data_IF_433731956296
#
_entry.id   IF_433731956296
#
_cell.length_a   1.000
_cell.length_b   1.000
_cell.length_c   1.000
_cell.angle_alpha   90.00
_cell.angle_beta   90.00
_cell.angle_gamma   90.00
#
_symmetry.space_group_name_H-M   'P 1'
#
loop_
_entity.id
_entity.type
_entity.pdbx_description
1 polymer ?
#
# COMPACT_ATOMS: atom_id res chain seq x y z
N UNK A 1 11.84 20.98 4.80
CA UNK A 1 11.28 20.86 3.50
C UNK A 1 12.22 21.99 2.84
N UNK A 2 12.94 21.18 1.55
CA UNK A 2 13.68 22.39 0.29
C UNK A 2 12.86 22.94 -0.44
N UNK A 3 13.30 23.98 -0.63
CA UNK A 3 12.55 25.39 -1.35
C UNK A 3 11.77 24.24 -2.80
N UNK A 4 12.81 23.76 -3.19
CA UNK A 4 12.25 22.94 -4.90
C UNK A 4 10.83 22.02 -4.55
N UNK A 5 10.92 21.53 -3.29
CA UNK A 5 9.43 20.70 -2.81
C UNK A 5 8.12 21.84 -3.37
N UNK A 6 8.18 22.71 -2.77
CA UNK A 6 6.76 23.64 -2.15
C UNK A 6 7.18 24.18 -3.91
N UNK A 7 7.79 24.37 -4.55
CA UNK A 7 7.44 25.11 -6.03
C UNK A 7 7.05 24.09 -7.06
N UNK A 8 7.43 23.15 -6.77
CA UNK A 8 7.09 21.57 -7.43
C UNK A 8 5.27 21.27 -7.32
N UNK A 9 5.16 21.48 -5.76
CA UNK A 9 3.54 21.05 -5.85
C UNK A 9 2.58 22.28 -6.50
N UNK A 10 3.45 23.46 -6.51
CA UNK A 10 2.62 24.34 -7.28
C UNK A 10 2.49 24.50 -8.75
N UNK A 11 3.71 24.34 -9.42
CA UNK A 11 3.79 24.22 -10.67
C UNK A 11 3.65 22.93 -11.51
N UNK A 12 3.54 21.32 -10.81
CA UNK A 12 3.43 20.30 -12.00
C UNK A 12 1.93 20.15 -11.77
N UNK A 13 1.34 19.73 -12.92
CA UNK A 13 0.08 19.83 -13.46
C UNK A 13 -0.51 18.46 -12.91
N UNK A 14 0.37 17.45 -11.74
CA UNK A 14 -0.11 16.54 -10.99
C UNK A 14 1.23 16.87 -9.71
N UNK A 15 0.53 16.79 -8.29
CA UNK A 15 0.91 17.14 -7.33
C UNK A 15 0.67 15.99 -6.40
N UNK A 16 0.31 15.25 -7.13
CA UNK A 16 -0.31 13.73 -5.83
C UNK A 16 1.53 12.99 -6.70
N UNK A 17 1.73 13.03 -7.92
CA UNK A 17 3.47 12.61 -8.03
C UNK A 17 4.55 12.73 -7.30
N UNK A 18 4.24 14.60 -7.23
CA UNK A 18 5.14 15.02 -6.54
C UNK A 18 5.32 14.47 -4.92
N UNK A 19 4.30 14.17 -4.18
CA UNK A 19 3.95 14.08 -2.96
C UNK A 19 4.56 12.73 -2.83
N UNK A 20 4.24 11.83 -3.69
CA UNK A 20 4.77 10.11 -3.57
C UNK A 20 6.32 10.37 -3.94
N UNK A 21 6.61 10.54 -4.81
CA UNK A 21 7.82 10.93 -4.59
C UNK A 21 8.42 10.95 -3.80
N UNK A 22 8.15 12.12 -3.01
CA UNK A 22 8.98 13.27 -1.53
C UNK A 22 8.71 11.73 -0.33
N UNK A 23 7.54 11.13 -0.51
CA UNK A 23 6.91 10.10 0.75
C UNK A 23 8.36 8.59 0.49
N UNK A 24 8.53 8.71 -1.14
CA UNK A 24 9.69 7.92 -1.30
C UNK A 24 11.13 8.04 -0.95
N UNK A 25 11.36 9.63 -0.76
CA UNK A 25 12.64 10.22 -0.63
C UNK A 25 12.79 9.70 1.20
N UNK A 26 11.77 10.29 1.60
CA UNK A 26 11.78 10.48 2.82
C UNK A 26 11.73 8.55 3.58
N UNK A 27 11.34 8.11 3.22
CA UNK A 27 11.55 6.43 3.12
C UNK A 27 13.03 5.75 2.50
N UNK A 28 13.54 5.86 2.10
CA UNK A 28 15.03 6.14 0.84
C UNK A 28 15.70 6.39 2.55
N UNK A 29 15.85 7.66 2.80
CA UNK A 29 16.91 8.18 3.44
C UNK A 29 16.77 7.47 4.98
N UNK A 30 15.77 7.19 5.39
CA UNK A 30 15.55 6.70 6.76
C UNK A 30 15.89 4.75 7.18
N UNK A 31 15.39 4.19 6.11
CA UNK A 31 15.06 2.96 6.38
C UNK A 31 15.96 1.92 6.25
N UNK A 32 16.73 1.70 7.17
CA UNK A 32 17.51 0.93 7.65
C UNK A 32 17.65 -0.56 7.23
N UNK A 33 17.81 -1.53 6.77
CA UNK A 33 17.23 -2.92 6.51
C UNK A 33 17.85 -3.73 7.96
N UNK A 34 18.42 -3.15 8.33
CA UNK A 34 19.19 -4.16 9.78
C UNK A 34 18.39 -3.84 11.30
N UNK A 35 17.00 -2.95 10.90
CA UNK A 35 16.74 -2.01 12.18
C UNK A 35 15.10 -1.77 11.45
N UNK A 36 14.02 -2.51 10.57
CA UNK A 36 13.21 -1.96 10.05
C UNK A 36 12.11 -1.33 11.23
N UNK A 37 12.30 -1.99 12.65
CA UNK A 37 11.15 -1.57 13.26
C UNK A 37 11.39 -0.20 13.31
N UNK A 38 12.52 0.27 13.95
CA UNK A 38 13.06 1.57 14.14
C UNK A 38 12.82 2.11 12.77
N UNK A 39 13.42 1.75 12.13
CA UNK A 39 12.80 2.79 10.39
C UNK A 39 11.89 2.98 10.02
N UNK A 40 10.59 1.50 10.65
CA UNK A 40 9.37 2.22 10.34
C UNK A 40 8.68 3.25 11.16
N UNK A 41 9.79 3.49 12.04
CA UNK A 41 8.72 4.71 13.21
C UNK A 41 9.20 5.76 12.68
N UNK A 42 10.49 5.71 12.57
CA UNK A 42 10.87 7.30 11.81
C UNK A 42 10.43 7.80 10.57
N UNK A 43 10.04 6.69 9.72
CA UNK A 43 9.42 7.32 8.34
C UNK A 43 7.80 8.05 9.05
N UNK A 44 7.44 7.19 9.41
CA UNK A 44 6.09 7.66 10.38
C UNK A 44 5.89 8.55 11.06
N UNK A 45 7.13 9.11 11.84
CA UNK A 45 6.89 10.75 12.17
C UNK A 45 7.03 11.53 10.97
N UNK A 46 7.79 11.52 10.41
CA UNK A 46 8.05 12.53 9.29
C UNK A 46 7.35 12.25 8.32
N UNK A 47 6.28 11.56 7.73
CA UNK A 47 4.94 11.46 7.29
C UNK A 47 3.64 11.98 7.73
N UNK A 48 3.37 11.55 9.17
CA UNK A 48 2.88 12.53 9.95
C UNK A 48 2.94 13.90 9.40
N UNK A 49 3.77 14.19 9.92
CA UNK A 49 4.54 15.91 10.06
C UNK A 49 3.90 16.18 8.66
N UNK A 50 4.38 15.73 7.23
CA UNK A 50 4.29 15.92 6.49
C UNK A 50 2.73 15.96 5.45
N UNK A 51 2.01 15.09 6.07
CA UNK A 51 0.86 14.76 5.91
C UNK A 51 -0.15 16.15 6.40
N UNK A 52 -0.04 15.85 7.78
CA UNK A 52 -0.07 17.41 8.73
C UNK A 52 0.02 18.55 8.33
N UNK A 53 1.24 18.89 7.52
CA UNK A 53 1.38 20.15 6.72
C UNK A 53 0.79 20.63 5.67
N UNK A 54 1.03 19.52 4.90
CA UNK A 54 -0.60 19.15 3.84
C UNK A 54 -1.92 19.39 3.95
N UNK A 55 -2.30 18.93 5.26
CA UNK A 55 -3.94 18.95 5.81
C UNK A 55 -3.75 20.96 6.06
N UNK A 56 -2.69 21.12 6.91
CA UNK A 56 -3.18 22.49 7.55
C UNK A 56 -2.93 23.69 6.61
N UNK A 57 -1.96 23.41 5.19
CA UNK A 57 -1.87 24.27 3.74
C UNK A 57 -3.28 24.29 2.84
N UNK A 58 -3.66 23.01 2.97
CA UNK A 58 -4.92 23.01 1.74
C UNK A 58 -6.00 22.03 2.29
N UNK A 59 -6.49 21.99 3.56
CA UNK A 59 -7.42 21.37 4.45
C UNK A 59 -7.93 20.09 3.34
N UNK A 60 -9.48 20.33 3.53
CA UNK A 60 -10.10 18.63 2.71
C UNK A 60 -9.52 18.48 1.61
N UNK A 61 -9.39 19.92 0.88
CA UNK A 61 -9.39 19.80 -0.46
C UNK A 61 -7.98 19.13 -0.88
N UNK A 62 -6.80 19.07 -0.06
CA UNK A 62 -6.13 18.03 -0.60
C UNK A 62 -6.76 16.46 -1.00
N UNK A 63 -7.07 16.08 -0.12
CA UNK A 63 -7.73 14.58 -0.28
C UNK A 63 -9.01 14.66 -1.39
N UNK A 64 -9.78 16.13 -1.76
CA UNK A 64 -10.57 15.91 -2.67
C UNK A 64 -9.92 15.90 -4.41
N UNK A 65 -8.71 16.68 -3.80
CA UNK A 65 -8.24 16.44 -5.26
C UNK A 65 -7.71 15.19 -5.82
N UNK A 66 -7.11 14.72 -4.98
CA UNK A 66 -6.47 12.98 -4.91
C UNK A 66 -7.84 12.13 -5.29
N UNK A 67 -8.77 12.49 -4.99
CA UNK A 67 -9.89 11.28 -5.37
C UNK A 67 -10.12 11.74 -6.99
N UNK A 68 -10.47 12.90 -6.68
CA UNK A 68 -10.95 13.66 -8.36
C UNK A 68 -10.09 13.19 -9.46
N UNK A 69 -8.55 12.70 -9.27
CA UNK A 69 -8.33 12.06 -10.20
C UNK A 69 -7.99 11.08 -10.02
N UNK A 70 -8.44 10.18 -9.53
CA UNK A 70 -8.45 8.74 -9.47
C UNK A 70 -9.06 7.65 -10.84
N UNK A 71 -9.89 8.25 -11.43
CA UNK A 71 -9.61 8.08 -13.02
C UNK A 71 -7.93 8.25 -13.63
N UNK A 72 -7.70 9.07 -13.77
CA UNK A 72 -6.16 9.37 -14.18
C UNK A 72 -5.10 9.05 -13.24
N UNK A 73 -4.90 9.02 -12.45
CA UNK A 73 -4.02 7.90 -11.63
C UNK A 73 -4.94 6.59 -11.27
N UNK A 74 -5.37 5.74 -12.20
CA UNK A 74 -5.80 4.47 -12.36
C UNK A 74 -5.64 3.35 -11.15
N UNK A 75 -6.39 3.10 -10.93
CA UNK A 75 -6.16 1.71 -9.63
C UNK A 75 -5.09 1.24 -9.66
N UNK A 76 -4.13 1.24 -8.54
CA UNK A 76 -3.10 0.88 -8.43
C UNK A 76 -2.56 -1.16 -9.18
N UNK A 77 -4.14 -1.48 -8.63
CA UNK A 77 -4.09 -2.88 -9.45
C UNK A 77 -4.24 -2.71 -10.52
N UNK A 78 -5.04 -1.87 -11.48
CA UNK A 78 -5.82 -1.77 -12.62
C UNK A 78 -4.32 -1.83 -13.86
N UNK A 79 -3.29 -0.56 -12.83
CA UNK A 79 -2.17 -0.31 -13.65
C UNK A 79 -1.16 -1.11 -13.36
N UNK A 80 -1.43 -2.19 -12.92
CA UNK A 80 0.02 -3.30 -12.32
C UNK A 80 -0.47 -4.21 -13.14
N UNK A 81 -2.10 -4.40 -13.68
CA UNK A 81 -2.23 -5.89 -14.72
C UNK A 81 -1.91 -5.60 -16.26
N UNK A 82 -2.24 -4.15 -16.50
CA UNK A 82 -1.57 -3.33 -17.80
C UNK A 82 -0.11 -3.59 -17.44
N UNK A 83 0.50 -3.13 -17.17
CA UNK A 83 2.37 -2.73 -17.21
C UNK A 83 2.61 -4.90 -17.22
N UNK A 84 1.94 -5.05 -16.42
CA UNK A 84 2.50 -6.69 -16.63
C UNK A 84 2.42 -7.42 -17.99
N UNK A 85 1.20 -7.22 -18.28
CA UNK A 85 0.67 -7.82 -19.58
C UNK A 85 1.41 -6.94 -20.81
N UNK A 86 2.01 -5.53 -20.85
CA UNK A 86 2.73 -4.89 -21.98
C UNK A 86 4.46 -5.68 -21.59
N UNK A 87 4.65 -6.17 -20.71
CA UNK A 87 6.05 -6.47 -20.14
C UNK A 87 5.89 -7.99 -20.02
N UNK A 88 4.87 -8.55 -20.41
CA UNK A 88 5.30 -10.34 -20.63
C UNK A 88 5.66 -10.31 -18.98
N UNK A 89 5.31 -10.06 -17.86
CA UNK A 89 5.31 -10.21 -16.51
C UNK A 89 4.37 -11.23 -15.89
N UNK A 90 4.60 -11.63 -15.29
CA UNK A 90 3.45 -11.83 -13.52
C UNK A 90 3.07 -10.67 -12.69
N UNK A 91 2.18 -11.04 -12.49
CA UNK A 91 1.69 -10.02 -11.40
C UNK A 91 1.48 -10.52 -9.67
N UNK A 92 1.73 -9.75 -8.84
CA UNK A 92 1.43 -9.95 -7.41
C UNK A 92 1.00 -8.56 -6.73
N UNK A 93 -0.55 -9.22 -6.44
CA UNK A 93 -1.04 -8.09 -5.37
C UNK A 93 -0.68 -8.48 -4.13
N UNK A 94 -0.04 -7.91 -3.61
CA UNK A 94 -0.04 -7.69 -1.94
C UNK A 94 -0.73 -7.14 -0.60
N UNK A 95 -1.77 -7.68 -0.25
CA UNK A 95 -2.78 -6.68 0.74
C UNK A 95 -1.97 -6.31 1.81
N UNK A 96 -1.99 -4.73 1.57
CA UNK A 96 -1.54 -3.70 2.38
C UNK A 96 0.07 -3.49 1.90
N UNK A 97 0.36 -3.54 0.50
CA UNK A 97 1.57 -3.26 0.04
C UNK A 97 1.56 -2.14 0.17
N UNK A 98 2.61 -0.97 1.05
CA UNK A 98 3.13 0.57 1.05
C UNK A 98 4.54 0.40 0.37
N UNK A 99 4.10 2.00 0.45
CA UNK A 99 6.12 2.68 -0.03
C UNK A 99 6.23 1.94 0.73
N UNK A 100 6.52 1.90 2.28
CA UNK A 100 7.74 1.27 3.02
C UNK A 100 8.39 0.16 2.41
N UNK A 101 7.43 -0.88 2.08
CA UNK A 101 7.32 -2.44 1.39
C UNK A 101 7.81 -2.19 0.26
N UNK A 102 7.68 -1.30 -0.75
CA UNK A 102 8.76 -0.98 -2.02
C UNK A 102 9.79 -0.38 -1.79
N UNK A 103 10.67 0.59 -0.90
CA UNK A 103 11.62 0.84 -0.84
C UNK A 103 12.61 -0.11 -0.19
N UNK A 104 11.74 -1.11 0.94
CA UNK A 104 12.60 -2.29 1.22
C UNK A 104 13.19 -3.38 0.37
N UNK A 105 11.93 -3.49 -0.58
CA UNK A 105 12.20 -4.46 -1.80
C UNK A 105 13.11 -3.86 -3.09
N UNK A 106 13.23 -2.73 -2.79
CA UNK A 106 14.17 -2.23 -4.14
C UNK A 106 15.14 -2.04 -3.81
N UNK A 107 15.97 -2.06 -2.41
CA UNK A 107 17.06 -2.11 -1.69
C UNK A 107 17.76 -3.85 -1.04
N UNK A 108 16.72 -4.19 -1.27
CA UNK A 108 17.18 -6.13 -1.03
C UNK A 108 16.70 -6.39 -2.17
N UNK A 109 16.40 -6.52 -3.13
CA UNK A 109 16.35 -7.72 -4.28
C UNK A 109 17.43 -7.03 -5.43
N UNK A 110 18.32 -8.29 -5.97
CA UNK A 110 18.99 -8.33 -6.73
C UNK A 110 18.66 -8.30 -8.21
N UNK A 111 18.10 -7.17 -8.84
CA UNK A 111 17.72 -7.13 -10.07
C UNK A 111 17.50 -5.11 -10.12
N UNK A 112 17.21 -4.84 -11.56
CA UNK A 112 16.70 -3.43 -11.94
C UNK A 112 15.10 -3.92 -11.49
N UNK A 113 14.92 -2.52 -10.44
CA UNK A 113 13.53 -2.56 -10.08
C UNK A 113 13.42 -0.81 -10.75
N UNK A 114 12.24 -1.03 -11.79
CA UNK A 114 11.42 0.51 -11.84
C UNK A 114 10.34 0.54 -10.79
N UNK A 115 9.58 1.92 -10.93
CA UNK A 115 8.84 2.68 -9.89
C UNK A 115 7.69 3.11 -10.66
N UNK A 116 6.37 2.60 -10.13
CA UNK A 116 5.03 3.65 -10.69
C UNK A 116 4.30 3.80 -9.63
N UNK A 117 3.31 4.23 -9.43
CA UNK A 117 2.09 4.25 -8.38
C UNK A 117 0.87 4.27 -9.15
N UNK A 118 -0.16 4.21 -8.76
CA UNK A 118 -1.44 3.93 -8.67
C UNK A 118 -2.01 4.55 -7.27
N UNK A 119 -3.89 4.78 -7.13
CA UNK A 119 -4.30 5.10 -6.01
C UNK A 119 -4.82 4.00 -5.19
N UNK A 120 -4.99 3.29 -4.53
CA UNK A 120 -5.98 2.31 -3.48
C UNK A 120 -7.44 2.74 -3.75
N UNK A 121 -8.57 1.56 -3.78
CA UNK A 121 -9.80 2.27 -3.76
C UNK A 121 -10.38 2.97 -2.50
N UNK A 122 -11.29 3.18 -2.46
CA UNK A 122 -11.61 4.38 -1.01
C UNK A 122 -13.33 3.96 -0.88
N UNK A 123 -13.49 3.38 0.06
CA UNK A 123 -12.59 3.44 1.43
C UNK A 123 -11.46 2.35 1.34
N UNK A 124 -10.44 2.56 1.76
CA UNK A 124 -8.44 1.79 1.33
C UNK A 124 -8.99 0.29 2.74
N UNK A 125 -9.76 -0.54 1.79
CA UNK A 125 -10.26 -1.71 2.74
C UNK A 125 -10.50 -2.64 1.66
N UNK A 126 -10.01 -4.19 1.51
CA UNK A 126 -9.53 -5.04 0.68
C UNK A 126 -10.91 -5.02 0.13
N UNK A 127 -12.22 -5.72 0.71
CA UNK A 127 -13.48 -5.73 -0.20
C UNK A 127 -13.79 -4.73 -1.00
N UNK A 128 -13.49 -3.39 -0.79
CA UNK A 128 -13.77 -2.19 -1.47
C UNK A 128 -12.93 -2.25 -3.00
N UNK A 129 -11.44 -3.03 -2.54
CA UNK A 129 -10.33 -2.83 -3.80
C UNK A 129 -10.92 -4.33 -4.80
N UNK A 130 -11.58 -5.13 -3.86
CA UNK A 130 -11.93 -6.67 -4.50
C UNK A 130 -13.42 -6.09 -5.07
N UNK A 131 -14.29 -5.49 -4.62
CA UNK A 131 -15.92 -5.05 -5.76
C UNK A 131 -15.46 -4.10 -6.66
N UNK A 132 -14.69 -3.17 -6.40
CA UNK A 132 -14.51 -2.03 -7.74
C UNK A 132 -13.54 -2.53 -8.62
N UNK A 133 -12.58 -3.40 -8.58
CA UNK A 133 -11.81 -3.88 -9.66
C UNK A 133 -11.82 -5.27 -9.86
N UNK A 134 -12.37 -6.29 -9.42
CA UNK A 134 -12.95 -7.36 -9.89
C UNK A 134 -14.35 -8.31 -10.23
N UNK A 135 -15.24 -7.02 -9.26
CA UNK A 135 -16.82 -7.10 -9.01
C UNK A 135 -17.26 -8.67 -8.70
N UNK A 136 -16.20 -8.43 -6.91
CA UNK A 136 -16.67 -9.86 -6.11
C UNK A 136 -16.30 -9.29 -4.57
N UNK A 137 -17.08 -9.82 -3.70
CA UNK A 137 -16.96 -9.25 -2.37
C UNK A 137 -15.50 -9.43 -1.66
N UNK A 138 -14.82 -10.32 -2.01
CA UNK A 138 -13.69 -10.33 -1.45
C UNK A 138 -12.83 -10.97 -2.55
N UNK A 139 -11.06 -10.91 -2.34
CA UNK A 139 -10.26 -11.04 -3.02
C UNK A 139 -10.01 -12.34 -3.05
N UNK A 140 -10.33 -13.42 -2.13
CA UNK A 140 -9.91 -14.64 -2.23
C UNK A 140 -11.04 -15.62 -3.92
N UNK A 141 -12.15 -14.51 -3.50
CA UNK A 141 -13.15 -15.02 -4.54
C UNK A 141 -12.90 -14.10 -6.13
N UNK A 142 -11.94 -13.57 -6.38
CA UNK A 142 -10.97 -12.77 -7.15
C UNK A 142 -9.69 -13.87 -8.00
N UNK A 143 -9.08 -14.61 -6.47
CA UNK A 143 -8.12 -14.95 -6.70
C UNK A 143 -8.43 -16.55 -7.66
N UNK A 144 -9.74 -16.93 -7.72
CA UNK A 144 -10.13 -18.30 -7.84
C UNK A 144 -10.18 -18.26 -9.70
N UNK A 145 -9.52 -19.48 -10.41
CA UNK A 145 -9.52 -19.88 -11.71
C UNK A 145 -8.47 -19.01 -12.56
N UNK A 146 -9.47 -18.62 -13.45
CA UNK A 146 -8.52 -17.54 -14.77
C UNK A 146 -9.56 -16.17 -14.83
N UNK A 147 -9.01 -15.51 -15.27
CA UNK A 147 -9.81 -14.29 -15.33
C UNK A 147 -9.33 -13.40 -16.89
N UNK A 148 -10.49 -12.54 -16.95
CA UNK A 148 -9.25 -11.89 -18.33
C UNK A 148 -9.46 -10.62 -17.72
N UNK A 149 -7.83 -9.73 -17.71
CA UNK A 149 -8.12 -8.29 -17.17
C UNK A 149 -6.97 -7.69 -18.37
N UNK A 150 -7.42 -6.39 -18.38
CA UNK A 150 -6.34 -5.50 -19.43
C UNK A 150 -6.12 -6.29 -20.61
N UNK A 151 -6.98 -6.58 -21.19
CA UNK A 151 -6.70 -7.49 -22.41
C UNK A 151 -6.30 -9.00 -22.44
N UNK A 152 -5.40 -9.43 -21.35
CA UNK A 152 -5.20 -10.64 -20.98
C UNK A 152 -5.31 -11.85 -19.96
N UNK A 153 -5.38 -12.74 -20.43
CA UNK A 153 -6.18 -14.21 -19.72
C UNK A 153 -4.81 -14.59 -18.61
N UNK A 154 -5.61 -14.38 -17.51
CA UNK A 154 -4.35 -14.50 -15.99
C UNK A 154 -5.02 -15.37 -15.54
N UNK A 155 -4.01 -16.88 -15.13
CA UNK A 155 -4.12 -17.97 -13.71
C UNK A 155 -4.13 -17.02 -12.76
N UNK A 156 -4.94 -17.21 -11.96
CA UNK A 156 -5.16 -16.50 -10.34
C UNK A 156 -4.78 -17.10 -9.47
N UNK A 157 -3.70 -17.42 -8.62
CA UNK A 157 -3.15 -17.94 -7.81
C UNK A 157 -3.26 -17.33 -6.28
N UNK A 158 -3.62 -17.83 -5.50
CA UNK A 158 -3.66 -17.12 -3.41
C UNK A 158 -1.98 -18.34 -3.38
N UNK A 159 -1.31 -17.29 -2.72
CA UNK A 159 -0.19 -17.76 -2.11
C UNK A 159 -0.18 -18.10 -0.86
N UNK A 160 -0.86 -19.13 -0.25
CA UNK A 160 -0.95 -19.81 0.70
C UNK A 160 -0.03 -20.03 1.77
N UNK A 161 1.29 -19.91 1.66
CA UNK A 161 2.51 -20.36 2.26
C UNK A 161 3.75 -19.52 1.70
N UNK A 162 3.85 -18.39 2.56
CA UNK A 162 4.80 -17.59 2.22
C UNK A 162 6.16 -18.12 1.99
N UNK A 163 6.73 -18.81 2.98
CA UNK A 163 7.84 -19.48 2.79
C UNK A 163 8.21 -20.52 1.77
N UNK A 164 7.31 -20.86 1.00
CA UNK A 164 7.27 -22.00 -0.12
C UNK A 164 6.44 -21.88 -1.08
N UNK A 165 6.44 -20.36 -2.25
CA UNK A 165 5.37 -20.27 -2.65
C UNK A 165 5.40 -21.36 -4.17
N UNK A 166 4.53 -20.84 -5.03
CA UNK A 166 4.20 -21.32 -6.45
C UNK A 166 5.64 -21.49 -7.10
N UNK A 167 6.21 -23.07 -7.53
CA UNK A 167 7.05 -22.94 -8.22
C UNK A 167 6.99 -22.79 -9.83
N UNK A 168 6.94 -21.63 -10.39
CA UNK A 168 6.72 -20.95 -12.25
C UNK A 168 6.95 -21.44 -13.19
N UNK A 169 8.68 -21.46 -12.82
CA UNK A 169 9.36 -21.43 -13.84
C UNK A 169 9.27 -20.50 -15.03
N UNK A 170 9.20 -20.44 -15.52
CA UNK A 170 9.33 -19.42 -16.54
C UNK A 170 7.90 -19.24 -17.29
N UNK A 171 7.10 -19.46 -16.35
CA UNK A 171 5.51 -19.10 -16.88
C UNK A 171 4.88 -17.60 -16.68
N UNK A 172 4.53 -17.10 -18.40
CA UNK A 172 3.95 -16.05 -17.41
C UNK A 172 2.37 -15.97 -17.52
N UNK A 173 1.61 -14.66 -17.68
CA UNK A 173 0.40 -14.62 -16.75
C UNK A 173 -0.34 -15.01 -15.63
N UNK A 174 -0.09 -15.10 -15.30
CA UNK A 174 -0.26 -15.70 -13.47
C UNK A 174 -0.14 -14.28 -12.44
N UNK A 175 -1.16 -14.27 -12.25
CA UNK A 175 -1.83 -13.07 -11.10
C UNK A 175 -1.93 -13.96 -9.77
N UNK A 176 -0.67 -13.39 -8.72
CA UNK A 176 -1.12 -14.15 -7.44
C UNK A 176 -1.22 -12.87 -6.33
N UNK A 177 -1.79 -13.53 -5.22
CA UNK A 177 -2.25 -13.26 -4.27
C UNK A 177 -1.44 -13.56 -2.87
N UNK A 178 -0.99 -12.61 -1.78
CA UNK A 178 -0.69 -12.26 -0.94
C UNK A 178 -1.31 -11.58 0.25
N UNK A 179 -1.67 -12.28 1.50
CA UNK A 179 -2.04 -11.48 2.81
C UNK A 179 -1.21 -10.88 3.32
N UNK A 180 0.08 -10.66 2.98
CA UNK A 180 1.36 -10.21 3.60
C UNK A 180 1.66 -8.90 2.49
N UNK A 181 1.56 -7.74 3.41
CA UNK A 181 2.16 -7.93 4.99
C UNK A 181 0.65 -6.99 6.16
N UNK A 182 -0.29 -7.14 5.08
CA UNK A 182 -1.79 -6.99 6.24
C UNK A 182 -1.76 -7.65 7.40
N UNK A 183 -2.25 -9.37 7.14
CA UNK A 183 -2.70 -9.88 7.86
C UNK A 183 -1.66 -10.06 9.17
N UNK A 184 -0.42 -10.28 9.17
CA UNK A 184 0.45 -10.33 10.05
C UNK A 184 0.45 -9.36 10.93
N UNK A 185 0.42 -8.02 10.39
CA UNK A 185 0.65 -6.76 10.80
C UNK A 185 -0.71 -6.46 11.58
N UNK A 186 -2.36 -6.54 11.16
CA UNK A 186 -2.95 -6.72 11.82
C UNK A 186 -3.45 -7.38 12.91
N UNK A 187 -2.70 -8.86 12.95
CA UNK A 187 -3.04 -9.54 13.74
C UNK A 187 -1.50 -9.94 14.76
N UNK A 188 -0.95 -8.94 14.73
CA UNK A 188 0.56 -8.70 15.50
C UNK A 188 0.23 -9.53 17.28
N UNK A 189 -0.37 -9.31 17.78
CA UNK A 189 -0.75 -10.42 18.77
C UNK A 189 -1.49 -11.91 18.49
N UNK A 190 -1.06 -12.94 18.25
CA UNK A 190 -1.65 -13.64 18.35
C UNK A 190 -2.04 -14.06 19.73
N UNK A 191 -3.06 -15.14 19.74
CA UNK A 191 -4.09 -15.51 20.70
C UNK A 191 -3.24 -15.77 21.94
N UNK A 192 -3.06 -15.57 23.03
CA UNK A 192 -2.17 -16.19 24.21
C UNK A 192 -0.64 -15.61 24.39
N UNK A 193 -0.06 -15.16 22.96
CA UNK A 193 1.29 -14.67 23.41
C UNK A 193 1.85 -13.27 23.50
N UNK A 194 2.65 -12.72 24.08
CA UNK A 194 2.98 -11.32 24.40
C UNK A 194 3.67 -10.40 23.70
N UNK A 195 4.55 -11.33 22.57
CA UNK A 195 5.37 -10.71 21.80
C UNK A 195 4.49 -10.19 20.40
N UNK A 196 4.72 -8.88 20.10
CA UNK A 196 4.36 -8.69 18.52
C UNK A 196 5.29 -8.92 17.49
N UNK A 197 4.48 -9.46 16.48
CA UNK A 197 5.53 -9.90 15.46
C UNK A 197 6.38 -8.54 15.13
N UNK A 198 7.58 -9.39 14.54
CA UNK A 198 8.50 -8.39 13.89
C UNK A 198 8.48 -8.44 12.86
N UNK A 199 8.60 -6.62 12.31
CA UNK A 199 8.18 -5.75 11.08
C UNK A 199 9.15 -7.25 10.34
N UNK A 200 10.51 -7.10 10.69
CA UNK A 200 11.78 -7.57 10.00
C UNK A 200 11.05 -8.98 9.71
N UNK A 201 10.78 -9.78 10.21
CA UNK A 201 10.44 -10.82 9.82
C UNK A 201 9.11 -10.85 8.57
N UNK A 202 8.03 -10.09 9.00
CA UNK A 202 7.26 -10.26 7.96
C UNK A 202 7.37 -10.30 6.66
N UNK A 203 8.06 -8.60 7.06
CA UNK A 203 9.12 -8.06 5.71
C UNK A 203 9.55 -8.96 4.53
N UNK A 204 10.40 -9.28 5.67
CA UNK A 204 11.46 -10.55 5.52
C UNK A 204 10.58 -11.33 4.30
N UNK A 205 10.06 -11.81 5.05
CA UNK A 205 9.21 -12.77 4.34
C UNK A 205 8.47 -12.36 3.21
N UNK A 206 8.22 -11.53 3.17
CA UNK A 206 7.36 -10.82 1.65
C UNK A 206 8.50 -10.38 0.55
N UNK A 207 10.00 -9.83 1.14
CA UNK A 207 10.93 -9.76 -0.08
C UNK A 207 11.11 -11.55 -0.53
N UNK A 208 11.46 -12.06 0.56
CA UNK A 208 11.66 -13.62 -0.24
C UNK A 208 10.65 -14.18 -0.91
N UNK A 209 9.42 -13.89 -0.67
CA UNK A 209 8.45 -13.98 -1.71
C UNK A 209 8.43 -13.50 -3.21
N UNK A 210 8.78 -12.44 -3.12
CA UNK A 210 9.10 -11.46 -3.83
C UNK A 210 10.09 -11.84 -4.80
N UNK A 211 11.39 -12.23 -4.41
CA UNK A 211 12.54 -12.11 -4.96
C UNK A 211 12.34 -14.19 -5.39
N UNK A 212 11.86 -14.85 -4.68
CA UNK A 212 11.42 -16.01 -5.89
C UNK A 212 10.62 -16.35 -6.69
N UNK A 213 9.63 -15.36 -6.94
CA UNK A 213 8.39 -14.80 -7.98
C UNK A 213 9.26 -14.28 -9.02
N UNK A 214 9.84 -13.66 -9.19
CA UNK A 214 10.62 -12.67 -9.76
C UNK A 214 12.06 -13.27 -10.48
N UNK A 215 12.44 -14.64 -9.91
CA UNK A 215 13.49 -14.89 -10.38
C UNK A 215 13.34 -15.41 -11.74
N UNK A 216 12.99 -15.90 -12.53
CA UNK A 216 12.87 -16.31 -13.68
C UNK A 216 11.93 -15.61 -14.84
N UNK A 217 11.07 -14.58 -14.38
CA UNK A 217 10.08 -13.75 -15.43
C UNK A 217 10.21 -12.88 -14.46
N UNK A 218 9.80 -11.74 -14.91
CA UNK A 218 9.57 -10.24 -15.17
C UNK A 218 8.57 -10.03 -13.99
N UNK A 219 7.86 -9.36 -12.77
CA UNK A 219 7.65 -9.61 -11.46
C UNK A 219 6.64 -8.09 -11.39
N UNK A 220 5.31 -7.41 -11.69
CA UNK A 220 5.16 -6.71 -10.96
C UNK A 220 4.21 -6.22 -9.78
N UNK A 221 4.82 -5.96 -8.61
CA UNK A 221 4.44 -5.91 -7.48
C UNK A 221 3.49 -4.61 -7.21
N UNK A 222 2.36 -5.00 -6.46
CA UNK A 222 1.93 -3.67 -6.04
C UNK A 222 0.64 -4.07 -4.93
N UNK A 223 -0.18 -3.21 -4.25
CA UNK A 223 -1.43 -3.61 -3.43
C UNK A 223 -2.42 -2.79 -3.69
N UNK A 224 -3.60 -3.86 -2.95
CA UNK A 224 -4.62 -3.16 -2.86
C UNK A 224 -4.97 -1.48 -2.32
N UNK A 225 -4.24 -1.67 -0.87
CA UNK A 225 -4.11 -0.59 -0.41
C UNK A 225 -3.03 -0.41 0.20
N UNK A 226 -2.89 0.82 1.38
CA UNK A 226 -1.24 0.95 1.77
C UNK A 226 -2.37 1.25 3.32
N UNK A 227 -1.54 1.33 4.29
CA UNK A 227 -2.18 1.60 5.84
C UNK A 227 -1.32 2.86 6.49
N UNK A 228 -1.73 3.33 8.07
CA UNK A 228 -0.91 3.98 8.76
C UNK A 228 -0.52 2.86 9.71
N UNK A 229 1.13 3.36 9.86
CA UNK A 229 1.66 2.16 10.73
C UNK A 229 1.02 3.22 12.36
N UNK A 230 0.70 1.99 13.04
CA UNK A 230 0.85 2.50 14.93
C UNK A 230 1.56 1.85 15.90
N UNK A 231 2.22 1.00 15.50
CA UNK A 231 2.94 -0.01 16.28
C UNK A 231 2.09 -0.32 17.67
N UNK A 232 0.61 -0.49 17.45
CA UNK A 232 -0.05 -1.14 18.45
C UNK A 232 -0.47 0.25 19.39
N UNK A 233 0.07 1.44 19.11
CA UNK A 233 -0.55 2.75 19.94
C UNK A 233 -1.17 3.50 18.73
N UNK A 234 -1.89 3.95 18.51
CA UNK A 234 -2.19 5.09 17.43
C UNK A 234 -1.86 6.84 17.86
N UNK A 235 -2.12 6.68 18.86
CA UNK A 235 -1.81 7.99 19.45
C UNK A 235 -0.46 8.43 19.33
N UNK A 236 0.95 7.84 18.92
CA UNK A 236 2.06 7.97 18.64
C UNK A 236 1.84 9.03 16.68
N UNK A 237 1.30 7.95 16.10
CA UNK A 237 1.66 8.11 14.57
C UNK A 237 0.21 8.83 13.95
N UNK A 238 -0.60 9.14 15.08
CA UNK A 238 -1.97 10.21 14.44
C UNK A 238 -1.82 11.49 14.95
N UNK A 239 -2.55 12.46 14.41
CA UNK A 239 -2.53 13.63 14.54
C UNK A 239 -2.93 14.17 16.19
N UNK A 240 -2.28 15.61 16.56
CA UNK A 240 -2.75 15.73 18.17
C UNK A 240 -4.33 15.75 18.10
N UNK A 241 -5.14 15.20 19.30
CA UNK A 241 -6.36 14.91 19.74
C UNK A 241 -6.72 14.09 18.94
N UNK A 242 -6.20 12.87 18.28
CA UNK A 242 -7.05 11.62 17.47
C UNK A 242 -8.27 11.49 18.06
N UNK A 243 -9.34 10.91 17.63
CA UNK A 243 -10.52 10.24 18.09
C UNK A 243 -10.48 8.64 17.54
N UNK A 244 -10.93 7.93 18.60
CA UNK A 244 -11.12 6.59 18.76
C UNK A 244 -12.35 6.43 17.79
N UNK A 245 -12.01 6.05 16.66
CA UNK A 245 -13.52 5.35 15.48
C UNK A 245 -12.86 4.60 14.69
N UNK A 246 -13.36 3.95 13.91
CA UNK A 246 -13.41 3.24 12.44
C UNK A 246 -12.95 4.50 11.26
N UNK A 247 -12.67 3.90 10.49
CA UNK A 247 -11.51 5.02 9.52
C UNK A 247 -12.73 4.95 7.91
N UNK A 248 -14.02 4.02 8.24
CA UNK A 248 -15.35 4.63 7.40
C UNK A 248 -16.40 4.24 8.29
N UNK A 249 -17.77 4.30 7.74
CA UNK A 249 -18.84 4.16 7.99
C UNK A 249 -19.39 4.92 9.58
N UNK A 250 -18.65 6.15 9.66
CA UNK A 250 -19.16 6.88 11.01
C UNK A 250 -19.06 8.14 10.36
N UNK A 251 -19.27 9.10 11.53
CA UNK A 251 -19.10 10.49 11.31
C UNK A 251 -17.62 11.31 11.81
N UNK A 252 -17.05 12.05 11.15
CA UNK A 252 -15.66 12.46 11.47
C UNK A 252 -15.33 13.88 11.46
N UNK A 253 -16.79 14.54 11.65
CA UNK A 253 -16.95 16.14 11.26
C UNK A 253 -16.41 16.79 10.21
N UNK A 254 -15.44 17.48 10.63
CA UNK A 254 -13.97 18.34 9.28
C UNK A 254 -13.28 17.55 8.72
N UNK A 255 -12.90 16.35 9.42
CA UNK A 255 -12.02 15.11 8.78
C UNK A 255 -13.02 14.41 7.91
N UNK A 256 -13.69 14.44 6.92
CA UNK A 256 -14.61 12.96 6.17
C UNK A 256 -14.63 13.45 4.97
N UNK A 257 -14.85 12.84 3.84
CA UNK A 257 -15.55 12.94 2.50
C UNK A 257 -16.63 11.65 2.30
N UNK A 258 -17.10 11.62 2.00
CA UNK A 258 -18.27 11.19 1.36
C UNK A 258 -18.14 10.78 -0.12
N UNK A 259 -18.33 9.49 -0.48
CA UNK A 259 -17.51 8.94 -1.18
C UNK A 259 -18.85 7.80 -1.47
N UNK A 260 -19.56 8.00 -3.13
CA UNK A 260 -20.99 7.30 -3.11
C UNK A 260 -21.60 7.57 -1.51
N UNK A 261 -22.29 6.27 -1.26
CA UNK A 261 -22.94 6.58 0.27
C UNK A 261 -22.18 5.97 1.78
N UNK A 262 -20.55 6.34 1.54
CA UNK A 262 -20.18 5.76 2.52
C UNK A 262 -19.08 6.92 2.60
N UNK A 263 -19.30 7.35 4.11
CA UNK A 263 -18.76 8.54 4.47
C UNK A 263 -17.26 7.75 5.37
N UNK A 264 -15.81 8.57 4.66
CA UNK A 264 -14.69 7.95 5.10
C UNK A 264 -14.20 9.04 5.99
N UNK A 265 -13.11 8.68 6.99
CA UNK A 265 -12.58 9.66 7.69
C UNK A 265 -11.37 10.20 6.77
N UNK A 266 -10.65 10.85 6.86
CA UNK A 266 -9.57 11.96 6.05
C UNK A 266 -8.47 11.74 6.84
N UNK A 267 -7.42 11.95 6.44
CA UNK A 267 -6.31 12.25 7.38
C UNK A 267 -5.76 11.01 8.40
N UNK A 268 -5.15 11.72 9.25
CA UNK A 268 -4.70 10.84 10.36
C UNK A 268 -5.18 11.30 11.89
N UNK A 269 -6.75 11.47 11.99
CA UNK A 269 -7.15 12.07 12.90
C UNK A 269 -7.94 10.75 13.81
N UNK A 270 -8.45 10.06 13.17
CA UNK A 270 -9.33 8.66 13.29
C UNK A 270 -8.66 7.30 13.30
N UNK A 271 -9.03 6.12 14.31
CA UNK A 271 -8.31 5.43 14.18
C UNK A 271 -8.83 4.25 15.24
N UNK A 272 -9.28 3.00 15.33
CA UNK A 272 -9.90 1.94 16.21
C UNK A 272 -9.07 1.84 17.36
N UNK A 273 -9.09 2.22 18.61
CA UNK A 273 -8.96 2.02 19.58
C UNK A 273 -8.04 0.15 19.45
N UNK A 274 -7.26 0.01 19.30
CA UNK A 274 -6.72 -1.71 19.43
C UNK A 274 -5.03 -1.63 19.60
N UNK A 275 -4.83 -2.57 20.67
CA UNK A 275 -3.11 -2.64 20.91
C UNK A 275 -2.90 -3.87 20.25
N UNK A 276 -3.37 -4.64 19.64
CA UNK A 276 -3.61 -6.08 18.82
C UNK A 276 -3.31 -5.52 17.65
N UNK A 277 -3.33 -4.65 16.70
CA UNK A 277 -2.82 -4.34 15.23
C UNK A 277 -1.80 -3.37 15.68
N UNK A 278 -0.88 -3.41 14.44
CA UNK A 278 0.81 -2.50 14.27
C UNK A 278 -0.07 -1.17 13.14
N UNK A 279 -0.78 -1.80 12.51
CA UNK A 279 -1.43 -0.85 11.14
C UNK A 279 -2.83 -0.30 11.28
N UNK A 280 -3.29 0.15 10.83
CA UNK A 280 -4.90 0.96 10.45
C UNK A 280 -4.73 1.94 8.88
N UNK A 281 -6.08 1.06 8.26
CA UNK A 281 -6.43 1.76 7.05
C UNK A 281 -8.31 1.77 7.07
N UNK A 282 -8.53 2.12 5.52
CA UNK A 282 -9.96 2.35 5.68
C UNK A 282 -10.58 3.44 5.38
N UNK A 283 -9.54 4.69 5.51
CA UNK A 283 -9.93 5.81 4.92
C UNK A 283 -8.85 6.25 4.32
N UNK A 284 -8.61 7.79 4.06
CA UNK A 284 -7.94 8.24 2.82
C UNK A 284 -6.87 9.12 3.92
N UNK A 285 -5.95 8.65 3.63
CA UNK A 285 -4.37 9.34 3.95
C UNK A 285 -3.56 9.11 2.84
N UNK A 286 -2.61 9.84 2.64
CA UNK A 286 -1.49 9.71 1.64
C UNK A 286 -1.05 8.31 2.01
N UNK A 287 -0.76 7.45 3.10
CA UNK A 287 0.00 6.35 3.48
C UNK A 287 -0.82 5.16 2.83
N UNK A 288 -2.56 5.21 3.21
CA UNK A 288 -3.87 4.26 2.58
C UNK A 288 -3.87 4.64 1.01
N UNK A 289 -3.91 5.68 0.71
CA UNK A 289 -4.54 5.91 -0.77
C UNK A 289 -3.42 5.57 -1.76
N UNK A 290 -2.22 6.22 -2.09
CA UNK A 290 -1.34 6.37 -2.28
C UNK A 290 -0.26 4.59 -2.68
N UNK A 291 -0.61 4.16 -3.46
CA UNK A 291 0.11 2.68 -3.17
C UNK A 291 1.51 2.71 -4.70
N UNK A 292 2.00 2.04 -3.83
CA UNK A 292 3.88 1.76 -5.14
C UNK A 292 3.46 0.22 -6.02
N UNK A 293 3.64 0.25 -7.26
CA UNK A 293 3.41 -0.49 -8.41
C UNK A 293 5.49 -0.62 -8.34
N UNK A 294 5.60 -1.79 -7.87
CA UNK A 294 7.47 -1.80 -8.08
C UNK A 294 7.49 -3.16 -9.21
N UNK A 295 8.39 -2.64 -10.28
CA UNK A 295 8.46 -3.78 -11.77
C UNK A 295 9.69 -3.76 -11.24
N UNK A 296 9.67 -5.21 -11.41
CA UNK A 296 11.52 -6.26 -10.98
C UNK A 296 11.53 -7.04 -12.25
N UNK A 297 12.52 -6.57 -13.02
CA UNK A 297 12.91 -7.21 -13.91
C UNK A 297 14.04 -8.03 -13.94
N UNK A 298 13.75 -9.34 -14.86
CA UNK A 298 14.06 -10.30 -14.94
C UNK A 298 15.57 -10.47 -14.42
N UNK A 299 16.38 -11.60 -13.15
CA UNK A 299 17.64 -11.06 -13.23
C UNK A 299 18.45 -12.18 -14.59
N UNK A 300 19.52 -11.39 -14.52
CA UNK A 300 19.99 -11.51 -15.97
C UNK A 300 20.82 -12.95 -15.94
#
# INVERSE_FOLDING_TARGET
MTENFVLSLIREKDPTSVIFSKMIELAESKLQLSDLDKSYEDIEDELLRLEKWLFDAWGVDLYRYHLANREKNKLAISKAFKLASEKGANVLISDGYSFREHVVVKNSIKAEVDEDFGLSATPSITSEASKIFFDVPDLKQAFSGRRFIEGSSWEMCIVDKIKNPPKTGKKKGIAFLTYYPDAPLHEAKKHGIIELQSITAVVGDLVSLIDELSSNVPLVVTGDHGYIFTKGNPGLFLWKNWEPKNRYGESYGEFQLKIDETTVAIGRKHAPKTTESMITHGGVSLAESLVPITIIHKKG
#
